data_IF_061748400744
#
_entry.id   IF_061748400744
#
_cell.length_a   1.000
_cell.length_b   1.000
_cell.length_c   1.000
_cell.angle_alpha   90.00
_cell.angle_beta   90.00
_cell.angle_gamma   90.00
#
_symmetry.space_group_name_H-M   'P 1'
#
loop_
_entity.id
_entity.type
_entity.pdbx_description
1 polymer ?
#
# COMPACT_ATOMS: atom_id res chain seq x y z
N UNK A 1 26.78 8.38 -12.81
CA UNK A 1 27.29 8.04 -11.25
C UNK A 1 28.17 6.85 -11.25
N UNK A 2 29.29 6.74 -10.50
CA UNK A 2 30.46 5.67 -10.05
C UNK A 2 29.59 4.29 -9.01
N UNK A 3 30.07 3.33 -9.36
CA UNK A 3 28.86 2.59 -8.33
C UNK A 3 29.31 2.54 -6.57
N UNK A 4 30.61 3.05 -6.53
CA UNK A 4 30.74 4.03 -4.78
C UNK A 4 29.98 4.84 -4.23
N UNK A 5 29.51 5.84 -5.63
CA UNK A 5 28.68 6.97 -4.87
C UNK A 5 27.11 6.44 -5.44
N UNK A 6 26.72 5.58 -5.99
CA UNK A 6 25.44 5.10 -6.32
C UNK A 6 24.79 4.52 -4.72
N UNK A 7 26.00 3.49 -4.28
CA UNK A 7 25.92 2.82 -2.59
C UNK A 7 25.99 3.79 -1.84
N UNK A 8 26.64 4.67 -1.79
CA UNK A 8 26.44 5.82 -0.20
C UNK A 8 24.92 6.28 -0.63
N UNK A 9 24.81 6.88 -1.83
CA UNK A 9 23.45 7.81 -2.35
C UNK A 9 21.97 6.52 -1.77
N UNK A 10 22.21 4.70 -1.88
CA UNK A 10 21.21 4.14 -1.87
C UNK A 10 21.32 4.23 -0.34
N UNK A 11 22.27 4.62 0.62
CA UNK A 11 22.32 3.95 2.17
C UNK A 11 21.54 5.41 2.41
N UNK A 12 22.25 6.63 2.11
CA UNK A 12 21.55 8.31 2.54
C UNK A 12 19.76 7.96 2.29
N UNK A 13 19.35 7.36 0.89
CA UNK A 13 17.96 7.30 0.45
C UNK A 13 17.20 6.64 1.80
N UNK A 14 17.56 5.03 1.80
CA UNK A 14 17.09 3.82 2.72
C UNK A 14 17.25 4.63 3.82
N UNK A 15 18.16 5.63 4.88
CA UNK A 15 17.81 5.42 5.99
C UNK A 15 16.74 6.80 6.15
N UNK A 16 16.71 7.71 5.27
CA UNK A 16 15.64 9.00 5.44
C UNK A 16 14.11 8.64 4.79
N UNK A 17 14.28 7.27 4.23
CA UNK A 17 13.11 6.97 3.63
C UNK A 17 12.57 5.76 4.96
N UNK A 18 13.22 5.20 5.71
CA UNK A 18 13.12 4.25 6.98
C UNK A 18 12.76 5.27 8.25
N UNK A 19 13.40 6.27 8.29
CA UNK A 19 13.31 7.08 9.26
C UNK A 19 11.73 8.28 9.02
N UNK A 20 11.63 8.32 7.89
CA UNK A 20 9.60 8.82 7.46
C UNK A 20 9.11 8.07 7.47
N UNK A 21 9.01 6.58 7.47
CA UNK A 21 8.11 4.87 7.78
C UNK A 21 7.94 5.37 8.75
N UNK A 22 8.87 5.50 9.70
CA UNK A 22 8.53 5.02 11.12
C UNK A 22 7.66 6.33 11.96
N UNK A 23 8.53 7.47 11.23
CA UNK A 23 7.36 8.89 11.45
C UNK A 23 6.07 8.28 11.13
N UNK A 24 5.89 8.52 10.13
CA UNK A 24 4.31 8.44 9.49
C UNK A 24 3.21 6.95 9.95
N UNK A 25 4.09 5.64 9.99
CA UNK A 25 3.40 4.60 9.99
C UNK A 25 3.20 4.37 11.66
N UNK A 26 4.28 4.64 12.05
CA UNK A 26 4.15 4.72 13.74
C UNK A 26 4.11 5.36 15.32
N UNK A 27 3.86 6.46 14.60
CA UNK A 27 4.25 7.98 15.27
C UNK A 27 3.25 8.55 14.88
N UNK A 28 2.35 8.73 13.90
CA UNK A 28 1.50 10.01 12.98
C UNK A 28 2.03 11.36 13.22
N UNK A 29 2.97 10.99 12.52
CA UNK A 29 4.54 12.77 12.77
C UNK A 29 4.86 12.48 11.58
N UNK A 30 4.60 12.53 10.35
CA UNK A 30 5.34 12.76 8.98
C UNK A 30 5.89 14.03 9.44
N UNK A 31 7.18 13.82 8.78
CA UNK A 31 8.29 15.17 8.58
C UNK A 31 8.52 15.41 7.28
N UNK A 32 7.94 15.12 6.12
CA UNK A 32 8.01 15.25 4.75
C UNK A 32 6.62 15.11 4.13
N UNK A 33 6.13 16.04 3.24
CA UNK A 33 5.59 16.12 2.02
C UNK A 33 5.37 15.10 1.52
N UNK A 34 4.27 14.32 1.05
CA UNK A 34 4.23 13.08 0.36
C UNK A 34 4.80 13.27 -1.22
N UNK A 35 5.02 14.35 -2.01
CA UNK A 35 5.76 14.48 -2.76
C UNK A 35 7.14 14.63 -2.74
N UNK A 36 7.74 14.69 -1.21
CA UNK A 36 9.27 14.58 -1.46
C UNK A 36 9.53 13.11 -0.74
N UNK A 37 8.72 12.88 -0.32
CA UNK A 37 8.82 11.17 0.07
C UNK A 37 8.98 10.36 -1.41
N UNK A 38 8.32 10.35 -1.83
CA UNK A 38 7.72 10.12 -3.25
C UNK A 38 8.96 10.29 -4.19
N UNK A 39 9.42 11.33 -4.53
CA UNK A 39 10.62 11.79 -5.10
C UNK A 39 11.98 11.39 -4.34
N UNK A 40 11.95 10.99 -3.03
CA UNK A 40 13.62 10.10 -2.65
C UNK A 40 13.05 8.65 -3.28
N UNK A 41 11.92 7.81 -2.69
CA UNK A 41 11.37 6.39 -3.08
C UNK A 41 11.72 6.41 -4.92
N UNK A 42 11.17 6.99 -5.58
CA UNK A 42 11.47 6.99 -6.82
C UNK A 42 13.01 6.82 -6.78
N UNK A 43 13.73 7.74 -6.72
CA UNK A 43 15.81 7.87 -6.57
C UNK A 43 16.06 6.39 -6.61
N UNK A 44 15.54 6.01 -5.39
CA UNK A 44 16.01 4.73 -5.00
C UNK A 44 15.96 3.94 -5.93
N UNK A 45 14.74 3.69 -6.18
CA UNK A 45 14.49 2.85 -7.31
C UNK A 45 14.85 2.77 -8.46
N UNK A 46 15.38 3.76 -9.14
CA UNK A 46 16.02 4.30 -10.38
C UNK A 46 17.47 3.74 -10.15
N UNK A 47 17.91 4.17 -9.00
CA UNK A 47 18.99 3.61 -8.50
C UNK A 47 19.46 1.69 -8.24
N UNK A 48 18.14 1.56 -7.81
CA UNK A 48 18.10 -0.24 -7.64
C UNK A 48 18.13 -0.81 -8.99
N UNK A 49 17.46 -0.22 -10.22
CA UNK A 49 17.55 -0.38 -11.13
C UNK A 49 18.09 -0.63 -12.17
N UNK A 50 19.12 0.43 -11.78
CA UNK A 50 20.33 0.51 -12.50
C UNK A 50 21.72 -0.02 -11.66
N UNK A 51 21.77 -0.36 -11.01
CA UNK A 51 22.69 -0.82 -10.15
C UNK A 51 21.74 -2.11 -9.03
N UNK A 52 21.66 -3.46 -10.17
CA UNK A 52 21.03 -4.25 -8.89
C UNK A 52 21.60 -5.13 -7.93
N UNK A 53 22.40 -4.74 -7.90
CA UNK A 53 23.92 -5.46 -6.85
C UNK A 53 23.70 -4.80 -5.74
N UNK A 54 22.65 -3.56 -5.37
CA UNK A 54 22.97 -2.93 -4.43
C UNK A 54 21.33 -3.15 -3.96
N UNK A 55 20.56 -4.10 -4.65
CA UNK A 55 19.03 -4.28 -4.03
C UNK A 55 19.46 -5.39 -3.04
N UNK A 56 18.84 -5.04 -1.55
CA UNK A 56 18.58 -5.99 -0.59
C UNK A 56 17.08 -6.12 -0.01
N UNK A 57 17.04 -7.47 0.31
CA UNK A 57 15.74 -7.32 0.82
C UNK A 57 15.52 -7.21 1.88
N UNK A 58 16.20 -6.09 3.07
CA UNK A 58 15.72 -4.91 3.99
C UNK A 58 15.31 -3.59 3.08
N UNK A 59 15.22 -3.71 1.47
CA UNK A 59 15.33 -2.10 1.19
C UNK A 59 13.79 -1.98 1.32
N UNK A 60 13.70 -0.10 1.42
CA UNK A 60 12.88 0.19 2.09
C UNK A 60 11.50 -0.32 0.08
N UNK A 61 12.66 -0.32 -1.05
CA UNK A 61 11.70 -0.65 -2.24
C UNK A 61 10.62 -2.22 -2.46
N UNK A 62 11.05 -3.30 -1.21
CA UNK A 62 11.05 -4.51 -1.02
C UNK A 62 9.99 -4.58 -0.33
N UNK A 63 9.42 -3.75 0.30
CA UNK A 63 8.72 -4.00 1.68
C UNK A 63 7.39 -2.47 1.67
N UNK A 64 6.15 -2.81 2.19
CA UNK A 64 5.59 -1.80 2.38
C UNK A 64 6.32 -1.02 3.99
N UNK A 65 6.05 -0.23 4.66
CA UNK A 65 6.51 0.62 5.68
C UNK A 65 5.47 0.26 6.90
N UNK A 66 5.91 0.20 8.40
CA UNK A 66 4.83 -0.01 8.89
C UNK A 66 4.91 -1.11 10.14
N UNK A 67 5.29 -0.72 11.03
CA UNK A 67 5.33 -2.23 12.23
C UNK A 67 4.22 -2.68 12.89
N UNK A 68 3.74 -4.14 12.45
CA UNK A 68 2.53 -4.07 13.37
C UNK A 68 2.29 -4.10 14.75
N UNK A 69 1.13 -3.44 15.29
CA UNK A 69 1.39 -2.84 16.77
C UNK A 69 1.07 -4.12 17.54
N UNK A 70 1.47 -5.08 18.37
CA UNK A 70 1.16 -5.89 19.37
C UNK A 70 -0.11 -5.97 19.79
N UNK A 71 -0.68 -4.71 19.38
CA UNK A 71 -2.34 -4.47 20.42
C UNK A 71 -3.11 -5.27 20.16
N UNK A 72 -2.88 -5.81 18.81
CA UNK A 72 -4.10 -6.28 17.91
C UNK A 72 -3.61 -7.97 17.35
N UNK A 73 -4.07 -8.65 17.18
CA UNK A 73 -4.16 -9.99 16.69
C UNK A 73 -3.61 -9.43 15.04
N UNK A 74 -2.82 -10.56 14.76
CA UNK A 74 -2.60 -10.45 13.20
C UNK A 74 -3.40 -11.39 12.16
N UNK A 75 -3.71 -10.84 11.45
CA UNK A 75 -4.05 -11.32 10.14
C UNK A 75 -3.43 -11.71 8.98
N UNK A 76 -2.98 -12.92 8.35
CA UNK A 76 -2.78 -13.04 7.01
C UNK A 76 -3.62 -13.12 6.19
N UNK A 77 -3.58 -11.88 4.73
CA UNK A 77 -4.24 -12.00 3.78
C UNK A 77 -3.86 -13.46 3.06
N UNK A 78 -5.81 -13.97 2.49
CA UNK A 78 -5.67 -14.86 1.62
C UNK A 78 -4.85 -14.14 0.07
N UNK A 79 -5.08 -12.84 -0.19
CA UNK A 79 -4.62 -12.32 -1.25
C UNK A 79 -4.19 -11.12 -0.69
N UNK A 80 -2.51 -11.07 -0.90
CA UNK A 80 -1.69 -9.75 -0.81
C UNK A 80 -2.60 -8.42 -1.20
N UNK A 81 -2.40 -7.47 -0.17
CA UNK A 81 -2.64 -5.89 -0.24
C UNK A 81 -1.71 -5.19 -0.64
N UNK A 82 -1.87 -5.07 -2.36
CA UNK A 82 -0.81 -4.33 -2.89
C UNK A 82 -1.30 -3.23 -2.90
N UNK A 83 -0.11 -1.86 -2.95
CA UNK A 83 -0.41 -0.80 -3.53
C UNK A 83 -0.57 -0.38 -4.86
N UNK A 84 -1.08 0.28 -5.06
CA UNK A 84 -1.06 1.11 -6.43
C UNK A 84 -0.07 1.58 -6.51
N UNK A 85 0.31 1.64 -8.11
CA UNK A 85 1.64 2.08 -9.40
C UNK A 85 0.92 3.85 -8.97
N UNK A 86 2.56 4.46 -8.74
CA UNK A 86 1.71 6.01 -9.38
C UNK A 86 2.33 6.25 -10.87
N UNK A 87 1.77 7.23 -11.08
CA UNK A 87 2.12 8.12 -12.53
C UNK A 87 2.55 9.28 -12.57
N UNK A 88 3.59 9.86 -12.50
CA UNK A 88 3.99 11.75 -12.46
C UNK A 88 3.66 11.82 -13.57
N UNK A 89 3.34 11.44 -14.84
CA UNK A 89 3.73 12.15 -16.03
C UNK A 89 2.66 11.52 -16.89
N UNK A 90 2.15 12.18 -18.09
CA UNK A 90 1.23 11.70 -19.11
C UNK A 90 1.99 10.46 -19.99
N UNK A 91 3.00 10.29 -20.01
CA UNK A 91 3.98 9.39 -20.71
C UNK A 91 3.52 8.03 -19.86
N UNK A 92 3.96 8.19 -18.64
CA UNK A 92 3.38 7.11 -17.66
C UNK A 92 2.11 6.55 -17.51
N UNK A 93 0.80 7.55 -18.22
CA UNK A 93 -0.10 7.00 -18.11
C UNK A 93 -0.59 6.16 -19.34
N UNK A 94 0.24 6.61 -20.42
CA UNK A 94 -0.22 6.18 -21.80
C UNK A 94 0.83 4.51 -21.57
N UNK A 95 1.81 4.37 -20.81
CA UNK A 95 2.24 3.13 -20.92
C UNK A 95 1.54 2.28 -20.06
N UNK A 96 1.09 3.02 -19.03
CA UNK A 96 -0.07 2.00 -18.56
C UNK A 96 -1.56 1.52 -19.07
N UNK A 97 -1.83 2.05 -20.15
CA UNK A 97 -3.03 1.66 -20.95
C UNK A 97 -2.49 0.54 -22.01
N UNK A 98 -1.09 1.29 -22.40
CA UNK A 98 -0.37 -0.07 -23.31
C UNK A 98 -0.22 -1.07 -22.97
N UNK A 99 0.35 -1.40 -21.30
CA UNK A 99 0.23 -2.57 -20.99
C UNK A 99 -1.11 -3.57 -20.94
N UNK A 100 -1.82 -2.61 -20.50
CA UNK A 100 -3.73 -2.69 -20.15
C UNK A 100 -3.44 -3.22 -21.48
N UNK A 101 -3.72 -3.15 -22.80
CA UNK A 101 -4.26 -3.44 -23.91
C UNK A 101 -3.38 -4.55 -24.94
N UNK A 102 -1.92 -4.64 -24.03
CA UNK A 102 -1.04 -5.30 -24.70
C UNK A 102 -1.21 -6.80 -24.01
N UNK A 103 -2.17 -6.59 -22.85
CA UNK A 103 -2.53 -7.89 -22.06
C UNK A 103 -4.16 -8.45 -22.56
N UNK A 104 -4.21 -7.65 -24.04
CA UNK A 104 -5.32 -8.28 -25.02
C UNK A 104 -6.99 -7.74 -24.45
N UNK A 105 -6.57 -6.07 -23.40
CA UNK A 105 -8.26 -6.13 -22.45
C UNK A 105 -8.02 -4.66 -23.30
N UNK A 106 -9.37 -4.78 -23.93
CA UNK A 106 -9.47 -3.05 -24.35
C UNK A 106 -10.52 -2.38 -23.23
N UNK A 107 -10.17 -1.45 -22.60
CA UNK A 107 -10.36 -0.73 -21.41
C UNK A 107 -11.30 -0.34 -21.32
N UNK A 108 -12.16 0.43 -20.67
CA UNK A 108 -12.29 1.63 -20.53
C UNK A 108 -12.26 1.97 -19.09
N UNK A 109 -11.88 3.17 -18.88
CA UNK A 109 -11.58 4.21 -17.64
C UNK A 109 -12.29 4.75 -16.90
N UNK A 110 -12.24 4.63 -15.39
CA UNK A 110 -13.18 5.41 -14.85
C UNK A 110 -11.90 6.09 -13.85
N UNK A 111 -12.54 7.81 -13.52
CA UNK A 111 -11.08 8.57 -13.18
C UNK A 111 -11.92 8.64 -11.14
N UNK A 112 -11.18 8.63 -10.62
CA UNK A 112 -11.48 8.72 -9.26
C UNK A 112 -10.42 9.29 -8.56
N UNK A 113 -10.65 10.40 -7.03
CA UNK A 113 -10.07 10.84 -6.40
C UNK A 113 -9.61 9.91 -5.39
N UNK A 114 -7.93 9.67 -5.41
CA UNK A 114 -7.44 8.70 -4.40
C UNK A 114 -7.50 9.24 -2.78
N UNK A 115 -8.24 8.25 -2.13
CA UNK A 115 -8.94 8.72 -0.80
C UNK A 115 -7.59 8.71 0.17
N UNK A 116 -7.12 9.11 0.56
CA UNK A 116 -6.10 8.99 1.69
C UNK A 116 -6.25 8.55 2.90
N UNK A 117 -6.41 7.53 3.35
CA UNK A 117 -7.22 6.90 4.60
C UNK A 117 -6.52 5.60 5.21
N UNK A 118 -6.55 4.70 6.12
CA UNK A 118 -6.37 3.47 6.07
C UNK A 118 -6.72 2.41 5.51
N UNK A 119 -6.22 1.68 4.71
CA UNK A 119 -6.69 0.54 3.62
C UNK A 119 -7.11 -0.70 5.16
N UNK A 120 -8.22 -1.05 4.61
CA UNK A 120 -8.50 -1.95 5.44
C UNK A 120 -9.61 -3.27 4.51
N UNK A 121 -9.09 -4.42 4.83
CA UNK A 121 -10.27 -5.40 4.12
C UNK A 121 -11.44 -5.88 4.85
N UNK A 122 -12.56 -5.92 4.45
CA UNK A 122 -13.42 -6.18 5.20
C UNK A 122 -13.70 -7.94 4.45
N UNK A 123 -14.02 -8.99 5.47
CA UNK A 123 -13.94 -10.45 5.11
C UNK A 123 -15.89 -10.43 5.50
N UNK A 124 -16.74 -11.04 4.30
CA UNK A 124 -17.59 -11.68 4.82
C UNK A 124 -18.58 -13.20 4.08
N UNK A 125 -18.47 -13.66 5.47
CA UNK A 125 -18.93 -15.10 4.71
C UNK A 125 -20.51 -15.12 4.64
N UNK A 126 -21.28 -15.83 3.91
CA UNK A 126 -22.55 -15.78 3.74
C UNK A 126 -22.93 -14.16 4.00
N UNK A 127 -22.89 -13.34 3.50
CA UNK A 127 -23.20 -11.92 3.95
C UNK A 127 -22.93 -11.47 5.22
N UNK A 128 -22.75 -12.15 5.95
CA UNK A 128 -22.41 -11.82 7.27
C UNK A 128 -20.66 -11.30 7.65
N UNK A 129 -20.51 -10.05 8.06
CA UNK A 129 -19.10 -9.78 8.63
C UNK A 129 -18.59 -10.13 9.61
N UNK A 130 -17.57 -11.42 8.68
CA UNK A 130 -16.82 -12.29 9.93
C UNK A 130 -15.50 -11.57 10.02
N UNK A 131 -14.85 -10.86 9.84
CA UNK A 131 -13.44 -10.50 9.78
C UNK A 131 -13.33 -9.09 8.95
N UNK A 132 -12.87 -8.15 9.93
CA UNK A 132 -11.86 -6.93 9.35
C UNK A 132 -10.79 -6.75 9.78
N UNK A 133 -9.56 -6.25 8.72
CA UNK A 133 -8.13 -6.32 8.89
C UNK A 133 -7.65 -5.01 8.32
N UNK A 134 -6.50 -4.30 8.86
CA UNK A 134 -5.67 -3.53 8.11
C UNK A 134 -4.63 -4.05 7.80
N UNK A 135 -4.27 -3.22 6.32
CA UNK A 135 -3.46 -3.50 5.52
C UNK A 135 -2.14 -4.42 5.86
N UNK A 136 -1.11 -3.68 7.06
CA UNK A 136 -0.29 -4.07 7.66
C UNK A 136 1.01 -3.92 6.40
N UNK A 137 1.62 -4.96 6.16
CA UNK A 137 3.00 -4.71 5.47
C UNK A 137 2.24 -5.79 3.87
N UNK A 138 0.89 -5.71 4.10
CA UNK A 138 0.37 -6.05 2.85
C UNK A 138 0.54 -7.47 2.58
N UNK A 139 0.34 -8.50 3.42
CA UNK A 139 0.62 -9.73 3.71
C UNK A 139 0.10 -9.91 5.11
N UNK A 140 0.54 -9.49 6.54
CA UNK A 140 0.09 -9.50 7.38
C UNK A 140 -0.29 -8.31 7.76
N UNK A 141 -1.76 -8.13 8.39
CA UNK A 141 -2.95 -6.97 9.02
C UNK A 141 -2.49 -6.98 10.10
N UNK A 142 -3.52 -6.17 10.67
CA UNK A 142 -4.05 -6.54 12.18
C UNK A 142 -5.76 -6.53 11.79
N UNK A 143 -6.15 -7.56 13.33
CA UNK A 143 -7.62 -7.97 13.65
C UNK A 143 -8.02 -6.46 13.80
N UNK A 144 -8.63 -5.88 12.90
CA UNK A 144 -10.07 -4.97 13.33
C UNK A 144 -11.21 -4.61 13.63
N UNK A 145 -11.29 -5.98 13.69
CA UNK A 145 -13.09 -6.56 13.70
C UNK A 145 -13.78 -5.92 14.92
N UNK A 146 -13.62 -5.46 15.60
CA UNK A 146 -14.45 -4.92 16.63
C UNK A 146 -14.61 -3.51 16.28
N UNK A 147 -13.68 -2.97 15.67
CA UNK A 147 -13.50 -1.34 15.82
C UNK A 147 -14.30 -0.98 14.63
N UNK A 148 -14.23 -2.03 13.34
CA UNK A 148 -15.05 -1.80 12.01
C UNK A 148 -16.51 -1.93 12.08
N UNK A 149 -17.28 -3.32 13.59
CA UNK A 149 -18.47 -3.26 13.62
C UNK A 149 -19.35 -2.01 14.60
N UNK A 150 -17.68 -0.97 15.21
CA UNK A 150 -18.85 0.19 15.84
C UNK A 150 -18.98 1.23 14.70
N UNK A 151 -18.65 0.77 13.52
CA UNK A 151 -18.64 1.76 12.68
C UNK A 151 -20.38 1.73 11.55
N UNK A 152 -21.34 2.50 12.00
CA UNK A 152 -22.55 2.75 11.42
C UNK A 152 -22.82 2.15 10.43
N UNK A 153 -21.74 2.98 9.57
CA UNK A 153 -21.93 2.91 8.16
C UNK A 153 -21.78 1.82 7.43
N UNK A 154 -20.99 1.04 8.20
CA UNK A 154 -20.49 -0.58 7.41
C UNK A 154 -21.65 -1.18 7.92
N UNK A 155 -22.44 -1.82 6.38
CA UNK A 155 -23.19 -3.06 6.64
C UNK A 155 -22.76 -4.17 7.67
N UNK A 156 -22.75 -5.08 8.31
CA UNK A 156 -22.88 -5.97 8.91
C UNK A 156 -23.02 -7.14 8.71
N UNK A 157 -24.51 -7.29 7.59
CA UNK A 157 -25.31 -7.82 6.66
C UNK A 157 -25.46 -7.91 5.58
N UNK A 158 -24.77 -8.49 4.24
CA UNK A 158 -25.30 -7.98 3.12
C UNK A 158 -26.79 -8.97 2.43
N UNK A 159 -27.12 -8.56 1.48
CA UNK A 159 -28.44 -9.15 1.04
C UNK A 159 -27.83 -9.70 -0.11
N UNK A 160 -28.35 -10.76 -0.52
CA UNK A 160 -27.67 -11.64 -2.38
C UNK A 160 -26.11 -11.61 -1.94
N UNK A 161 -25.29 -11.90 -1.34
CA UNK A 161 -24.06 -11.94 -1.18
C UNK A 161 -23.51 -13.51 -1.91
N UNK A 162 -22.32 -13.37 -2.42
CA UNK A 162 -21.58 -14.88 -2.60
C UNK A 162 -21.71 -15.23 -1.22
N UNK A 163 -20.99 -16.52 -1.21
CA UNK A 163 -20.15 -17.61 -0.16
C UNK A 163 -19.51 -16.86 0.97
N UNK A 164 -18.42 -16.36 -0.15
CA UNK A 164 -16.98 -15.20 0.28
C UNK A 164 -17.43 -14.00 -0.70
N UNK A 165 -17.03 -12.90 0.59
CA UNK A 165 -16.46 -11.52 -0.41
C UNK A 165 -15.86 -10.41 0.24
N UNK A 166 -14.39 -10.63 -0.20
CA UNK A 166 -13.86 -9.91 0.88
C UNK A 166 -14.13 -8.02 -0.45
N UNK A 167 -14.05 -7.53 0.72
CA UNK A 167 -14.28 -5.79 0.51
C UNK A 167 -13.09 -5.03 0.82
N UNK A 168 -12.11 -4.51 -0.30
CA UNK A 168 -10.85 -3.18 -0.16
C UNK A 168 -11.65 -2.41 0.39
N UNK A 169 -11.05 -1.10 0.96
CA UNK A 169 -11.84 0.30 1.38
C UNK A 169 -10.45 0.97 1.97
N UNK A 170 -10.65 2.22 1.88
CA UNK A 170 -10.16 3.21 2.67
C UNK A 170 -11.02 4.02 3.95
N UNK A 171 -10.70 3.56 4.72
CA UNK A 171 -11.25 4.65 6.44
C UNK A 171 -10.89 5.92 6.12
N UNK A 172 -11.61 6.92 6.32
CA UNK A 172 -11.43 8.16 6.10
C UNK A 172 -12.15 8.96 7.61
N UNK A 173 -11.39 9.97 8.48
CA UNK A 173 -11.99 10.27 9.34
C UNK A 173 -13.02 11.57 8.37
N UNK A 174 -13.80 11.55 8.29
CA UNK A 174 -15.21 12.88 7.68
C UNK A 174 -15.62 13.96 8.60
#
# INVERSE_FOLDING_TARGET
MELEQAKKRVEELRAVIEKNNRLYYDQDAPELEDFEYDALTRELKELEAQYPELVTPASPTQHVGGTPSGRFAKVTHAVKMESLLDAFSYDELRDFDRRVRDAGIEPEYVVEIKIDGLSCSLEYENGELVRASTRGDGVVGEDVTANVRAIKKIPKKLKNAPEFLEVRLSLIHI
#
